data_IF_778648641187
#
_entry.id   IF_778648641187
#
_cell.length_a   1.000
_cell.length_b   1.000
_cell.length_c   1.000
_cell.angle_alpha   90.00
_cell.angle_beta   90.00
_cell.angle_gamma   90.00
#
_symmetry.space_group_name_H-M   'P 1'
#
loop_
_entity.id
_entity.type
_entity.pdbx_description
1 polymer ?
#
# COMPACT_ATOMS: atom_id res chain seq x y z
N UNK A 1 -28.25 11.32 -14.05
CA UNK A 1 -27.04 10.32 -14.90
C UNK A 1 -26.10 10.75 -14.51
N UNK A 2 -25.30 11.91 -13.47
CA UNK A 2 -24.38 11.93 -12.96
C UNK A 2 -23.98 11.04 -11.74
N UNK A 3 -24.84 10.65 -10.89
CA UNK A 3 -25.09 9.76 -9.64
C UNK A 3 -24.40 8.24 -9.89
N UNK A 4 -24.67 7.95 -11.20
CA UNK A 4 -24.40 6.50 -12.04
C UNK A 4 -22.76 6.46 -11.99
N UNK A 5 -22.74 7.06 -12.86
CA UNK A 5 -20.82 7.31 -13.13
C UNK A 5 -20.28 7.03 -11.68
N UNK A 6 -20.35 8.57 -10.89
CA UNK A 6 -19.58 8.66 -9.57
C UNK A 6 -19.52 7.46 -8.46
N UNK A 7 -20.48 6.62 -8.97
CA UNK A 7 -20.65 5.42 -7.97
C UNK A 7 -19.61 4.21 -8.48
N UNK A 8 -19.70 4.02 -10.08
CA UNK A 8 -19.44 3.28 -10.80
C UNK A 8 -17.91 3.13 -10.45
N UNK A 9 -17.32 5.05 -10.73
CA UNK A 9 -15.43 5.11 -10.43
C UNK A 9 -15.60 4.77 -8.51
N UNK A 10 -16.06 4.92 -8.03
CA UNK A 10 -16.28 5.06 -6.46
C UNK A 10 -15.48 3.39 -6.26
N UNK A 11 -16.65 2.46 -6.90
CA UNK A 11 -16.42 0.93 -6.95
C UNK A 11 -15.05 0.84 -7.66
N UNK A 12 -14.97 1.24 -8.81
CA UNK A 12 -13.79 0.44 -9.49
C UNK A 12 -12.46 0.98 -8.56
N UNK A 13 -12.87 2.17 -7.65
CA UNK A 13 -11.25 2.89 -6.94
C UNK A 13 -11.00 2.20 -6.02
N UNK A 14 -12.16 1.18 -5.34
CA UNK A 14 -12.10 0.35 -4.67
C UNK A 14 -11.44 -1.06 -4.55
N UNK A 15 -11.96 -1.63 -6.04
CA UNK A 15 -11.53 -2.73 -6.38
C UNK A 15 -10.36 -2.41 -6.68
N UNK A 16 -9.89 -1.72 -7.03
CA UNK A 16 -8.19 -1.48 -7.91
C UNK A 16 -7.61 -1.58 -7.00
N UNK A 17 -7.79 -0.93 -5.88
CA UNK A 17 -7.21 -0.81 -4.67
C UNK A 17 -7.13 -2.07 -3.90
N UNK A 18 -7.90 -2.86 -3.49
CA UNK A 18 -8.14 -4.64 -2.95
C UNK A 18 -7.42 -4.81 -3.84
N UNK A 19 -7.51 -5.31 -4.80
CA UNK A 19 -7.38 -6.51 -5.90
C UNK A 19 -5.91 -6.33 -6.20
N UNK A 20 -5.98 -5.85 -7.44
CA UNK A 20 -4.46 -5.48 -8.16
C UNK A 20 -3.56 -4.74 -7.20
N UNK A 21 -3.46 -3.76 -6.31
CA UNK A 21 -2.51 -2.81 -5.48
C UNK A 21 -2.16 -3.98 -4.38
N UNK A 22 -3.65 -4.09 -3.78
CA UNK A 22 -3.61 -4.94 -2.12
C UNK A 22 -2.30 -6.59 -2.50
N UNK A 23 -2.59 -6.93 -3.33
CA UNK A 23 -2.20 -8.96 -3.61
C UNK A 23 -0.32 -7.88 -4.11
N UNK A 24 -0.54 -6.88 -5.02
CA UNK A 24 0.94 -6.70 -5.17
C UNK A 24 1.68 -6.45 -3.95
N UNK A 25 0.91 -5.05 -3.13
CA UNK A 25 1.57 -5.16 -1.91
C UNK A 25 1.90 -6.36 -1.20
N UNK A 26 0.90 -7.12 -0.99
CA UNK A 26 1.42 -8.64 -0.42
C UNK A 26 2.32 -9.10 -0.61
N UNK A 27 2.69 -9.31 -1.71
CA UNK A 27 3.18 -9.83 -2.32
C UNK A 27 4.68 -9.37 -2.22
N UNK A 28 4.71 -8.16 -2.62
CA UNK A 28 5.95 -7.02 -2.26
C UNK A 28 6.75 -7.22 -0.74
N UNK A 29 5.55 -7.04 -0.15
CA UNK A 29 6.20 -7.14 1.68
C UNK A 29 6.97 -8.75 1.72
N UNK A 30 6.29 -9.69 1.69
CA UNK A 30 6.60 -10.79 1.42
C UNK A 30 7.98 -11.43 0.54
N UNK A 31 8.38 -10.73 -0.59
CA UNK A 31 9.73 -11.12 -1.33
C UNK A 31 10.55 -9.77 -0.58
N UNK A 32 10.32 -8.77 -0.23
CA UNK A 32 11.66 -8.11 0.77
C UNK A 32 11.42 -8.40 2.21
N UNK A 33 10.47 -9.39 2.65
CA UNK A 33 11.12 -9.96 3.72
C UNK A 33 12.24 -11.21 4.04
N UNK A 34 12.58 -11.54 2.46
CA UNK A 34 13.41 -12.31 2.46
C UNK A 34 14.94 -11.50 2.94
N UNK A 35 14.62 -10.21 3.11
CA UNK A 35 16.59 -9.68 3.50
C UNK A 35 16.78 -10.43 5.18
N UNK A 36 15.28 -10.59 5.31
CA UNK A 36 15.81 -11.28 7.25
C UNK A 36 16.40 -12.21 6.93
N UNK A 37 16.36 -13.03 5.93
CA UNK A 37 17.32 -14.74 5.99
C UNK A 37 18.50 -14.13 5.11
N UNK A 38 19.08 -12.78 4.98
CA UNK A 38 19.96 -12.47 4.73
C UNK A 38 20.25 -11.71 2.89
N UNK A 39 21.33 -11.08 2.36
CA UNK A 39 21.21 -10.42 0.95
C UNK A 39 21.24 -11.37 0.12
N UNK A 40 21.60 -12.43 -0.16
CA UNK A 40 20.85 -13.69 -1.44
C UNK A 40 20.40 -14.25 -1.38
N UNK A 41 19.21 -14.34 0.22
CA UNK A 41 17.98 -14.85 0.16
C UNK A 41 16.84 -13.60 -0.88
N UNK A 42 17.31 -12.66 -0.40
CA UNK A 42 16.50 -11.43 -1.06
C UNK A 42 17.10 -11.23 -2.51
N UNK A 43 18.54 -11.25 -3.27
CA UNK A 43 18.37 -11.27 -4.70
C UNK A 43 18.18 -12.11 -5.58
N UNK A 44 18.02 -13.45 -4.69
CA UNK A 44 17.20 -14.53 -5.04
C UNK A 44 16.08 -14.23 -5.62
N UNK A 45 14.89 -13.78 -4.85
CA UNK A 45 13.70 -13.55 -4.46
C UNK A 45 13.59 -12.35 -5.41
N UNK A 46 14.29 -11.33 -5.23
CA UNK A 46 14.24 -10.05 -6.66
C UNK A 46 14.56 -10.72 -7.82
N UNK A 47 15.83 -11.28 -8.09
CA UNK A 47 15.81 -11.90 -9.25
C UNK A 47 14.58 -12.84 -10.44
N UNK A 48 14.21 -13.55 -9.03
CA UNK A 48 12.90 -13.97 -9.63
C UNK A 48 11.91 -13.31 -10.23
N UNK A 49 11.37 -12.46 -9.55
CA UNK A 49 10.48 -11.25 -10.15
C UNK A 49 10.93 -10.81 -11.21
N UNK A 50 12.01 -10.44 -11.03
CA UNK A 50 13.29 -9.29 -12.43
C UNK A 50 12.78 -10.42 -13.69
N UNK A 51 12.74 -11.77 -13.49
CA UNK A 51 12.92 -12.60 -14.90
C UNK A 51 11.42 -13.43 -15.01
N UNK A 52 10.06 -12.77 -14.82
CA UNK A 52 8.78 -13.29 -14.99
C UNK A 52 8.93 -12.97 -15.88
N UNK A 53 8.01 -14.29 -16.81
CA UNK A 53 7.33 -13.76 -18.13
C UNK A 53 6.32 -12.86 -18.27
N UNK A 54 6.51 -12.14 -19.65
CA UNK A 54 6.05 -11.06 -19.34
C UNK A 54 6.01 -10.07 -18.30
N UNK A 55 7.07 -9.87 -17.95
CA UNK A 55 7.19 -9.00 -16.44
C UNK A 55 6.70 -7.77 -17.11
N UNK A 56 6.68 -7.06 -18.37
CA UNK A 56 6.47 -5.59 -18.47
C UNK A 56 4.99 -5.34 -18.70
N UNK A 57 4.64 -6.07 -19.00
CA UNK A 57 2.74 -6.41 -18.98
C UNK A 57 2.04 -5.97 -17.97
N UNK A 58 2.54 -7.24 -16.97
CA UNK A 58 2.22 -7.65 -16.01
C UNK A 58 2.35 -6.42 -15.06
N UNK A 59 3.78 -5.69 -15.16
CA UNK A 59 4.06 -4.30 -14.29
C UNK A 59 2.66 -2.90 -14.84
N UNK A 60 2.84 -3.04 -15.85
CA UNK A 60 1.95 -1.64 -16.59
C UNK A 60 0.78 -2.58 -16.07
N UNK A 61 -0.26 -3.21 -16.70
CA UNK A 61 -1.64 -3.59 -16.49
C UNK A 61 -1.93 -4.46 -15.16
N UNK A 62 -1.39 -4.41 -14.32
CA UNK A 62 -1.49 -4.95 -13.07
C UNK A 62 -0.83 -4.43 -11.90
N UNK A 63 -0.13 -3.37 -12.34
CA UNK A 63 0.48 -2.85 -10.96
C UNK A 63 0.10 -1.21 -11.39
N UNK A 64 1.20 -0.74 -12.18
CA UNK A 64 1.06 0.92 -12.33
C UNK A 64 -0.44 1.31 -12.67
N UNK A 65 -0.63 1.06 -14.00
CA UNK A 65 -2.31 1.29 -14.50
C UNK A 65 -3.35 1.45 -13.43
N UNK A 66 -3.43 0.49 -12.59
CA UNK A 66 -4.69 0.17 -11.42
C UNK A 66 -4.26 1.64 -10.23
N UNK A 67 -3.10 1.30 -10.08
CA UNK A 67 -2.54 1.95 -9.08
C UNK A 67 -2.22 3.31 -8.92
N UNK A 68 -2.14 4.04 -10.34
CA UNK A 68 -2.68 5.38 -10.90
C UNK A 68 -4.00 5.89 -10.76
N UNK A 69 -4.32 4.69 -11.73
CA UNK A 69 -6.17 5.42 -11.18
C UNK A 69 -6.70 5.43 -9.88
N UNK A 70 -6.01 4.30 -8.99
CA UNK A 70 -6.03 4.37 -7.34
C UNK A 70 -5.94 5.73 -6.67
N UNK A 71 -4.87 6.07 -7.17
CA UNK A 71 -3.60 7.04 -6.92
C UNK A 71 -5.07 8.59 -7.40
N UNK A 72 -5.12 9.02 -8.40
CA UNK A 72 -5.37 9.93 -9.10
C UNK A 72 -6.97 10.09 -8.69
N UNK A 73 -7.89 9.37 -8.29
CA UNK A 73 -9.41 9.20 -8.22
C UNK A 73 -9.34 9.52 -6.29
N UNK A 74 -8.28 8.53 -5.69
CA UNK A 74 -8.39 8.42 -4.20
C UNK A 74 -7.91 10.06 -3.67
N UNK A 75 -7.32 10.87 -4.20
CA UNK A 75 -6.44 12.14 -4.09
C UNK A 75 -8.24 13.06 -5.04
N UNK A 76 -8.79 12.71 -5.42
CA UNK A 76 -10.21 13.29 -5.51
C UNK A 76 -11.04 13.35 -4.51
N UNK A 77 -11.46 11.82 -4.32
CA UNK A 77 -12.08 11.55 -3.33
C UNK A 77 -11.80 12.10 -1.94
N UNK A 78 -9.83 12.12 -1.41
CA UNK A 78 -9.60 13.18 -0.38
C UNK A 78 -10.01 14.33 -0.14
N UNK A 79 -9.65 15.05 -0.93
CA UNK A 79 -10.12 16.81 -1.10
C UNK A 79 -11.15 17.06 -0.99
N UNK A 80 -12.38 15.78 -1.56
CA UNK A 80 -13.57 16.77 -1.57
C UNK A 80 -14.33 15.87 0.05
N UNK A 81 -13.50 15.14 0.32
CA UNK A 81 -14.23 14.87 1.82
C UNK A 81 -14.58 15.83 2.85
N UNK A 82 -15.55 15.35 3.39
CA UNK A 82 -16.46 16.35 4.46
C UNK A 82 -15.70 15.38 6.03
N UNK A 83 -15.11 16.37 6.85
CA UNK A 83 -14.80 15.79 8.40
C UNK A 83 -15.43 16.07 9.04
N UNK A 84 -16.12 15.55 10.28
CA UNK A 84 -16.62 15.64 11.03
C UNK A 84 -15.81 15.21 12.46
N UNK A 85 -15.11 14.88 12.73
CA UNK A 85 -14.35 14.42 13.79
C UNK A 85 -14.03 15.90 14.48
N UNK A 86 -14.16 16.97 14.45
CA UNK A 86 -14.13 18.13 15.29
C UNK A 86 -15.67 17.88 16.15
N UNK A 87 -16.86 17.71 15.79
CA UNK A 87 -18.06 17.20 16.22
C UNK A 87 -18.14 15.91 16.63
N UNK A 88 -18.19 15.13 16.27
CA UNK A 88 -17.97 13.33 16.66
C UNK A 88 -16.86 12.65 16.58
N UNK A 89 -16.19 12.65 18.00
CA UNK A 89 -14.82 11.52 17.85
C UNK A 89 -14.86 10.21 17.76
N UNK A 90 -16.09 9.83 17.33
CA UNK A 90 -16.48 8.10 16.90
C UNK A 90 -14.85 7.47 16.63
N UNK A 91 -14.93 6.15 17.04
CA UNK A 91 -13.55 5.61 16.48
C UNK A 91 -13.63 5.41 14.62
N UNK A 92 -14.86 5.02 13.63
CA UNK A 92 -14.84 5.01 12.79
C UNK A 92 -14.51 6.54 11.80
N UNK A 93 -15.04 7.55 12.73
CA UNK A 93 -14.64 8.92 12.13
C UNK A 93 -13.00 9.49 11.90
N UNK A 94 -12.38 8.90 13.32
CA UNK A 94 -10.83 8.79 13.13
C UNK A 94 -10.62 8.25 11.85
N UNK A 95 -11.13 6.74 11.74
CA UNK A 95 -10.61 5.70 11.01
C UNK A 95 -11.08 6.30 9.42
N UNK A 96 -11.95 6.85 9.33
CA UNK A 96 -12.01 7.84 7.64
C UNK A 96 -10.90 8.85 7.74
N UNK A 97 -10.64 9.57 8.69
CA UNK A 97 -9.54 10.58 8.37
C UNK A 97 -8.32 9.75 7.85
N UNK A 98 -7.60 8.72 9.01
CA UNK A 98 -6.31 8.14 8.68
C UNK A 98 -6.33 7.54 7.76
N UNK A 99 -7.51 6.83 7.05
CA UNK A 99 -7.50 6.34 5.59
C UNK A 99 -7.09 7.75 4.31
N UNK A 100 -7.48 8.64 4.63
CA UNK A 100 -6.76 10.08 3.72
C UNK A 100 -5.75 10.26 3.91
N UNK A 101 -5.06 10.45 5.13
CA UNK A 101 -3.62 10.81 5.47
C UNK A 101 -3.04 10.43 5.44
N UNK A 102 -3.22 8.67 5.87
CA UNK A 102 -2.35 7.84 5.39
C UNK A 102 -1.97 7.30 3.57
N UNK A 103 -2.85 7.41 2.98
CA UNK A 103 -3.00 7.70 1.21
C UNK A 103 -2.21 8.75 0.74
N UNK A 104 -2.35 9.78 1.44
CA UNK A 104 -1.26 11.11 1.09
C UNK A 104 -0.28 10.85 1.27
N UNK A 105 0.29 10.45 2.40
CA UNK A 105 1.63 9.80 3.09
C UNK A 105 2.02 8.42 1.79
N UNK A 106 1.36 7.58 1.93
CA UNK A 106 1.67 6.62 1.27
C UNK A 106 2.00 7.22 -0.63
N UNK A 107 0.97 7.63 -0.95
CA UNK A 107 1.60 8.40 -2.33
C UNK A 107 3.20 9.13 -2.43
N UNK A 108 3.04 10.02 -1.55
CA UNK A 108 4.42 10.63 -1.31
C UNK A 108 5.89 9.52 -1.27
N UNK A 109 5.36 8.51 -0.58
CA UNK A 109 6.40 7.62 -0.25
C UNK A 109 6.66 7.08 -1.76
N UNK A 110 5.49 6.40 -2.08
CA UNK A 110 5.52 5.55 -3.14
C UNK A 110 6.54 6.33 -4.34
N UNK A 111 5.85 7.52 -4.54
CA UNK A 111 6.52 8.63 -5.58
C UNK A 111 7.67 8.31 -5.46
N UNK A 112 8.68 8.55 -4.30
CA UNK A 112 9.49 8.75 -4.15
C UNK A 112 10.56 7.45 -3.80
N UNK A 113 9.91 6.16 -3.50
CA UNK A 113 10.45 4.98 -3.32
C UNK A 113 10.78 4.70 -5.22
N UNK A 114 9.39 4.87 -5.83
CA UNK A 114 9.54 4.10 -6.95
C UNK A 114 10.80 5.34 -8.05
N UNK A 115 11.21 6.60 -7.59
CA UNK A 115 12.26 7.08 -7.94
C UNK A 115 13.55 6.29 -7.53
N UNK A 116 13.85 6.29 -6.65
CA UNK A 116 15.31 5.39 -5.99
C UNK A 116 15.27 3.97 -6.48
N UNK A 117 14.21 3.59 -6.78
CA UNK A 117 14.51 2.42 -6.79
C UNK A 117 14.23 1.92 -9.01
N UNK A 118 13.14 2.19 -9.08
CA UNK A 118 12.34 1.50 -10.63
C UNK A 118 12.87 2.73 -11.48
N UNK A 119 13.27 4.04 -11.21
CA UNK A 119 14.08 5.09 -12.05
C UNK A 119 15.20 4.95 -12.32
N UNK A 120 16.02 4.63 -11.30
CA UNK A 120 17.24 4.18 -10.93
C UNK A 120 17.44 2.71 -11.84
N UNK A 121 16.78 1.90 -11.75
CA UNK A 121 16.74 0.94 -12.64
C UNK A 121 17.06 0.95 -13.95
N UNK A 122 15.78 1.77 -14.47
CA UNK A 122 15.73 2.71 -16.02
C UNK A 122 17.02 2.87 -16.69
N UNK A 123 17.70 3.82 -15.12
CA UNK A 123 19.31 4.12 -15.96
C UNK A 123 20.23 3.69 -15.31
N UNK A 124 19.85 2.05 -15.18
CA UNK A 124 20.99 1.26 -15.58
C UNK A 124 21.84 0.64 -14.06
N UNK A 125 21.01 1.37 -12.82
CA UNK A 125 21.53 0.65 -11.88
C UNK A 125 20.88 -1.26 -11.43
N UNK A 126 20.97 -1.54 -10.77
CA UNK A 126 20.60 -2.52 -10.04
C UNK A 126 19.85 -2.97 -9.18
N UNK A 127 18.56 -3.48 -8.95
CA UNK A 127 17.69 -3.98 -8.13
C UNK A 127 18.30 -5.20 -7.39
N UNK A 128 18.68 -4.41 -6.10
CA UNK A 128 19.51 -5.63 -5.31
C UNK A 128 19.37 -5.26 -3.35
N UNK A 129 19.85 -5.89 -2.83
CA UNK A 129 20.11 -5.93 -1.46
C UNK A 129 20.63 -4.51 -1.10
N UNK A 130 21.96 -4.71 -1.69
CA UNK A 130 22.99 -3.14 -1.71
C UNK A 130 22.53 -2.07 -1.73
N UNK A 131 21.39 -1.88 -2.94
CA UNK A 131 20.58 -0.73 -3.26
C UNK A 131 20.02 0.07 -2.13
N UNK A 132 19.18 -1.13 -1.27
CA UNK A 132 18.17 -0.91 -0.53
C UNK A 132 18.93 -0.69 1.05
N UNK A 133 19.82 -1.11 1.19
CA UNK A 133 20.86 -1.00 2.41
C UNK A 133 21.65 0.55 2.28
N UNK A 134 22.09 0.85 0.90
CA UNK A 134 22.36 2.19 0.61
C UNK A 134 21.35 3.34 0.98
N UNK A 135 20.82 3.17 0.41
CA UNK A 135 19.53 4.20 0.58
C UNK A 135 19.07 4.26 1.85
N UNK A 136 18.95 3.20 3.05
CA UNK A 136 18.49 3.40 4.71
C UNK A 136 19.41 3.36 5.58
N UNK A 137 20.90 3.02 4.86
CA UNK A 137 21.72 3.81 5.51
C UNK A 137 21.97 5.49 6.46
N UNK A 138 21.15 6.00 5.61
CA UNK A 138 20.83 7.42 6.43
C UNK A 138 19.68 7.04 7.11
N UNK A 139 19.41 7.64 8.30
CA UNK A 139 18.50 7.15 9.40
C UNK A 139 17.24 8.51 9.06
N UNK A 140 17.62 9.22 8.31
CA UNK A 140 16.18 10.05 7.87
C UNK A 140 15.55 9.06 6.91
N UNK A 141 16.37 8.88 5.71
CA UNK A 141 15.88 7.79 4.91
C UNK A 141 15.10 6.03 5.41
N UNK A 142 15.73 6.15 6.52
CA UNK A 142 14.86 4.70 7.08
C UNK A 142 13.99 5.36 7.69
N UNK A 143 14.02 5.75 8.44
CA UNK A 143 12.81 6.95 9.40
C UNK A 143 11.66 6.86 8.39
N UNK A 144 11.81 7.47 6.68
CA UNK A 144 10.69 8.00 6.26
C UNK A 144 10.59 6.77 5.59
N UNK A 145 11.29 5.78 5.42
CA UNK A 145 10.80 3.96 4.84
C UNK A 145 9.83 3.69 5.92
N UNK A 146 9.99 3.71 6.93
CA UNK A 146 9.22 2.54 7.84
C UNK A 146 8.01 3.84 8.15
N UNK A 147 7.77 5.25 8.23
CA UNK A 147 6.69 6.16 8.17
C UNK A 147 5.45 5.77 6.62
N UNK A 148 6.18 5.54 5.64
CA UNK A 148 5.87 5.13 4.47
C UNK A 148 5.22 3.64 4.39
N UNK A 149 5.80 2.68 5.31
CA UNK A 149 5.39 0.79 5.00
C UNK A 149 4.24 1.34 6.23
N UNK A 150 4.60 1.63 7.29
CA UNK A 150 3.18 1.67 8.33
C UNK A 150 1.99 2.31 7.92
N UNK A 151 2.03 3.52 6.86
CA UNK A 151 1.17 4.25 6.06
C UNK A 151 0.26 3.28 5.36
N UNK A 152 1.31 2.71 4.49
CA UNK A 152 0.47 1.91 3.41
C UNK A 152 -0.07 0.74 3.74
N UNK A 153 0.59 0.65 5.02
CA UNK A 153 -0.31 -1.52 5.31
C UNK A 153 -1.45 -0.40 6.20
N UNK A 154 -1.70 0.35 6.62
CA UNK A 154 -2.91 0.83 7.41
C UNK A 154 -3.72 1.67 6.35
N UNK A 155 -3.21 1.91 5.09
CA UNK A 155 -4.41 2.30 4.43
C UNK A 155 -4.60 1.49 3.57
N UNK A 156 -3.89 -0.23 3.23
CA UNK A 156 -4.58 -1.05 2.78
C UNK A 156 -5.15 -1.78 4.12
N UNK A 157 -4.99 -2.02 5.08
CA UNK A 157 -5.96 -2.86 6.29
C UNK A 157 -6.91 -2.13 6.28
N UNK A 158 -7.24 -0.67 6.61
CA UNK A 158 -8.72 0.07 6.67
C UNK A 158 -8.89 0.35 5.22
N UNK A 159 -8.70 0.03 4.30
CA UNK A 159 -9.26 -0.02 2.89
C UNK A 159 -10.12 -1.29 2.62
N UNK A 160 -9.47 -2.05 3.35
CA UNK A 160 -10.68 -3.49 3.40
C UNK A 160 -11.43 -3.48 4.32
N UNK A 161 -11.50 -2.47 5.13
CA UNK A 161 -12.79 -2.85 5.73
C UNK A 161 -13.76 -1.96 5.08
N UNK A 162 -13.47 -1.06 4.81
CA UNK A 162 -13.99 0.11 3.72
C UNK A 162 -14.37 -0.81 2.75
N UNK A 163 -14.15 -1.51 1.97
CA UNK A 163 -14.15 -2.26 1.17
C UNK A 163 -15.09 -2.79 1.03
N UNK A 164 -15.14 -4.00 2.23
CA UNK A 164 -16.16 -4.80 2.52
C UNK A 164 -17.57 -4.62 2.77
N UNK A 165 -17.50 -3.54 3.66
CA UNK A 165 -18.56 -2.62 4.15
C UNK A 165 -19.41 -1.99 2.94
N UNK A 166 -18.53 -1.15 1.53
CA UNK A 166 -19.25 -0.15 1.10
C UNK A 166 -19.99 -1.81 -0.17
N UNK A 167 -18.90 -2.69 -0.42
CA UNK A 167 -19.23 -3.76 -1.66
C UNK A 167 -20.45 -4.79 -0.32
N UNK A 168 -20.75 -4.59 0.13
CA UNK A 168 -22.08 -5.37 1.11
C UNK A 168 -21.42 -6.81 1.60
N UNK A 169 -20.49 -6.64 1.92
CA UNK A 169 -19.93 -8.45 1.78
C UNK A 169 -19.97 -8.28 3.94
N UNK A 170 -19.99 -6.60 4.38
CA UNK A 170 -20.08 -6.61 5.81
C UNK A 170 -21.51 -5.67 6.25
N UNK A 171 -22.82 -6.46 6.32
CA UNK A 171 -23.92 -5.65 6.17
C UNK A 171 -23.63 -5.59 7.84
N UNK A 172 -24.03 -6.46 8.50
CA UNK A 172 -24.77 -6.65 10.34
C UNK A 172 -23.33 -5.69 10.90
N UNK A 173 -24.08 -5.02 11.90
CA UNK A 173 -23.38 -4.44 13.41
C UNK A 173 -22.12 -5.70 13.66
N UNK A 174 -22.68 -6.57 13.96
CA UNK A 174 -21.28 -7.59 14.20
C UNK A 174 -20.78 -8.20 13.07
N UNK A 175 -20.59 -8.17 11.74
CA UNK A 175 -19.87 -8.19 10.87
C UNK A 175 -18.53 -7.46 11.14
N UNK A 176 -19.56 -5.82 10.94
CA UNK A 176 -18.68 -5.14 11.18
C UNK A 176 -17.46 -4.74 12.28
N UNK A 177 -18.37 -4.78 13.63
CA UNK A 177 -17.39 -5.36 14.33
C UNK A 177 -16.17 -6.48 14.63
N UNK A 178 -16.75 -7.75 14.05
CA UNK A 178 -15.88 -9.22 13.47
C UNK A 178 -14.41 -8.45 12.71
N UNK A 179 -15.00 -7.90 11.04
CA UNK A 179 -13.99 -7.69 10.19
C UNK A 179 -13.12 -6.45 10.76
N UNK A 180 -13.42 -5.61 11.87
CA UNK A 180 -12.42 -4.30 13.08
C UNK A 180 -11.55 -5.18 13.23
N UNK A 181 -11.52 -5.94 13.84
CA UNK A 181 -10.69 -7.12 14.60
C UNK A 181 -9.65 -7.60 13.54
N UNK A 182 -10.58 -8.52 12.58
CA UNK A 182 -9.86 -9.41 11.41
C UNK A 182 -8.62 -8.13 10.24
N UNK A 183 -9.17 -6.63 10.42
CA UNK A 183 -8.50 -5.44 10.22
C UNK A 183 -7.27 -5.19 10.63
N UNK A 184 -7.79 -5.19 12.24
CA UNK A 184 -6.28 -4.59 12.64
C UNK A 184 -5.59 -5.62 12.93
N UNK A 185 -5.50 -7.43 12.76
CA UNK A 185 -4.74 -8.32 12.98
C UNK A 185 -4.00 -8.22 11.56
N UNK A 186 -4.28 -8.07 10.44
CA UNK A 186 -4.07 -7.88 9.15
C UNK A 186 -2.83 -6.90 8.96
N UNK A 187 -3.35 -5.52 9.83
CA UNK A 187 -2.79 -4.15 9.76
C UNK A 187 -0.98 -4.78 10.87
N UNK A 188 -1.53 -5.54 11.90
CA UNK A 188 -0.33 -5.51 12.95
C UNK A 188 1.11 -6.81 11.98
N UNK A 189 0.25 -7.80 11.46
CA UNK A 189 0.63 -8.66 10.96
C UNK A 189 2.25 -8.15 9.91
N UNK A 190 1.44 -7.44 8.97
CA UNK A 190 1.92 -6.76 8.02
C UNK A 190 2.85 -5.73 8.37
N UNK A 191 2.42 -4.83 8.97
CA UNK A 191 3.50 -3.43 9.91
C UNK A 191 5.08 -4.46 9.92
N UNK A 192 4.58 -5.93 11.20
CA UNK A 192 5.51 -6.57 11.93
C UNK A 192 6.15 -6.99 10.90
N UNK A 193 6.21 -7.32 9.31
CA UNK A 193 6.74 -8.04 8.69
C UNK A 193 7.20 -6.80 7.39
N UNK A 194 6.92 -5.48 6.92
CA UNK A 194 7.60 -4.97 6.59
C UNK A 194 8.50 -4.00 7.41
N UNK A 195 8.29 -4.49 9.05
CA UNK A 195 9.28 -3.22 9.44
C UNK A 195 11.05 -4.05 9.65
N UNK A 196 10.23 -5.44 9.90
CA UNK A 196 11.40 -6.41 9.82
C UNK A 196 12.31 -6.44 8.96
N UNK A 197 11.54 -6.31 7.32
CA UNK A 197 12.42 -6.46 6.51
C UNK A 197 13.08 -5.35 5.85
N UNK A 198 12.62 -4.11 6.29
CA UNK A 198 13.58 -2.24 6.24
C UNK A 198 14.22 -2.79 7.29
N UNK A 199 14.55 -2.75 8.28
CA UNK A 199 15.34 -2.92 9.51
C UNK A 199 16.63 -3.59 9.20
N UNK A 200 15.97 -5.19 8.24
CA UNK A 200 16.84 -6.21 7.86
C UNK A 200 17.90 -5.67 6.47
N UNK A 201 17.86 -4.62 5.81
CA UNK A 201 18.56 -3.55 5.44
C UNK A 201 19.47 -2.56 5.58
N UNK A 202 19.23 -2.43 6.80
CA UNK A 202 19.85 -0.98 7.79
C UNK A 202 20.96 -1.51 9.01
#
# INVERSE_FOLDING_TARGET
MAGNREFYYRRLHSLLGVIPVGVFLVQHLVVNHFATKGPEAFNRAASFMENLPFRYFLEIFVIFLPLLFHAIYGLYIAFTAKFNVGNYGYFRNWMFVLQRVTGIITLIFITWHVYETRVQAALGAKVNYEMMANIVDNPVMLGFYIVGILSTVFHFANGLWSFCVSWGLTVSPRSQQVFTYLTMIIFVALSIVGIRAILAFA
#
